data_IF_195528337385
#
_entry.id   IF_195528337385
#
_cell.length_a   1.000
_cell.length_b   1.000
_cell.length_c   1.000
_cell.angle_alpha   90.00
_cell.angle_beta   90.00
_cell.angle_gamma   90.00
#
_symmetry.space_group_name_H-M   'P 1'
#
loop_
_entity.id
_entity.type
_entity.pdbx_description
1 polymer ?
#
# COMPACT_ATOMS: atom_id res chain seq x y z
N UNK A 1 -44.13 50.83 24.95
CA UNK A 1 -42.97 51.40 24.61
C UNK A 1 -42.16 50.64 25.08
N UNK A 2 -40.51 49.81 24.58
CA UNK A 2 -40.03 49.79 23.15
C UNK A 2 -38.52 50.17 23.74
N UNK A 3 -37.82 49.15 23.12
CA UNK A 3 -36.65 49.33 22.67
C UNK A 3 -35.22 48.68 23.46
N UNK A 4 -35.35 47.62 22.99
CA UNK A 4 -33.71 47.06 22.52
C UNK A 4 -32.40 46.73 23.81
N UNK A 5 -31.95 45.53 24.52
CA UNK A 5 -30.43 44.98 23.96
C UNK A 5 -30.38 43.98 23.51
N UNK A 6 -29.46 43.30 22.36
CA UNK A 6 -29.12 42.42 22.40
C UNK A 6 -27.86 42.54 22.58
N UNK A 7 -27.38 40.99 23.25
CA UNK A 7 -25.72 40.88 22.83
C UNK A 7 -25.73 39.78 24.57
N UNK A 8 -25.08 38.65 23.98
CA UNK A 8 -24.40 37.76 22.91
C UNK A 8 -24.85 36.46 22.74
N UNK A 9 -25.09 35.77 21.85
CA UNK A 9 -24.72 34.61 21.57
C UNK A 9 -22.80 33.99 21.92
N UNK A 10 -22.96 33.09 22.67
CA UNK A 10 -21.01 33.36 23.30
C UNK A 10 -20.75 31.50 22.50
N UNK A 11 -21.05 31.16 20.76
CA UNK A 11 -20.39 29.85 21.09
C UNK A 11 -19.70 29.38 21.67
N UNK A 12 -19.78 28.08 22.24
CA UNK A 12 -19.34 27.08 22.17
C UNK A 12 -18.43 26.42 21.28
N UNK A 13 -17.08 26.66 21.39
CA UNK A 13 -16.63 25.45 20.25
C UNK A 13 -15.38 24.68 20.53
N UNK A 14 -15.90 23.09 21.13
CA UNK A 14 -15.64 22.14 21.18
C UNK A 14 -14.41 22.05 19.99
N UNK A 15 -13.31 22.17 20.29
CA UNK A 15 -12.70 21.75 18.94
C UNK A 15 -11.87 20.41 19.38
N UNK A 16 -12.68 19.67 19.24
CA UNK A 16 -12.34 18.31 19.66
C UNK A 16 -12.61 17.46 17.86
N UNK A 17 -11.53 17.01 17.52
CA UNK A 17 -10.94 16.11 17.03
C UNK A 17 -11.63 16.31 15.41
N UNK A 18 -11.04 16.73 14.35
CA UNK A 18 -10.54 16.15 13.23
C UNK A 18 -9.22 16.56 12.49
N UNK A 19 -8.18 15.61 13.25
CA UNK A 19 -6.96 14.33 12.86
C UNK A 19 -7.47 13.84 11.83
N UNK A 20 -7.90 14.63 10.82
CA UNK A 20 -8.01 13.44 9.33
C UNK A 20 -7.19 12.83 9.13
N UNK A 21 -6.77 11.17 9.43
CA UNK A 21 -5.91 10.71 8.95
C UNK A 21 -5.50 11.32 7.67
N UNK A 22 -4.18 11.57 7.40
CA UNK A 22 -3.60 12.31 6.25
C UNK A 22 -3.07 10.78 5.81
N UNK A 23 -4.28 9.91 4.99
CA UNK A 23 -3.88 9.06 4.20
C UNK A 23 -2.67 9.38 3.35
N UNK A 24 -1.44 8.73 3.66
CA UNK A 24 -0.08 8.97 3.24
C UNK A 24 0.10 9.00 2.17
N UNK A 25 -0.31 9.99 0.97
CA UNK A 25 -0.53 10.08 -0.20
C UNK A 25 1.19 9.82 -0.79
N UNK A 26 1.78 8.94 -0.60
CA UNK A 26 2.86 8.78 -1.15
C UNK A 26 2.83 7.06 -1.96
N UNK A 27 2.79 7.14 -3.03
CA UNK A 27 3.07 6.00 -4.52
C UNK A 27 1.86 5.55 -4.55
N UNK A 28 0.58 5.96 -4.49
CA UNK A 28 -0.23 5.17 -4.87
C UNK A 28 -1.19 6.14 -6.20
N UNK A 29 -0.93 7.49 -6.23
CA UNK A 29 -1.81 7.88 -7.46
C UNK A 29 -2.14 7.44 -9.11
N UNK A 30 -0.82 6.08 -8.53
CA UNK A 30 -1.34 5.34 -10.03
C UNK A 30 -1.95 3.95 -9.97
N UNK A 31 -2.26 3.71 -8.51
CA UNK A 31 -2.76 2.26 -8.26
C UNK A 31 -4.49 2.98 -8.83
N UNK A 32 -4.94 1.70 -9.12
CA UNK A 32 -6.50 1.37 -8.93
C UNK A 32 -6.72 1.22 -7.41
N UNK A 33 -8.07 1.60 -7.55
CA UNK A 33 -8.47 1.16 -5.91
C UNK A 33 -9.11 -0.31 -5.74
N UNK A 34 -9.12 -0.99 -6.52
CA UNK A 34 -9.32 -2.79 -6.38
C UNK A 34 -8.17 -3.34 -6.52
N UNK A 35 -8.18 -4.36 -5.55
CA UNK A 35 -7.08 -4.74 -5.32
C UNK A 35 -7.27 -6.28 -6.33
N UNK A 36 -5.91 -7.25 -6.59
CA UNK A 36 -5.89 -8.54 -6.95
C UNK A 36 -4.91 -9.09 -6.60
N UNK A 37 -5.08 -10.48 -6.76
CA UNK A 37 -3.98 -11.74 -6.07
C UNK A 37 -3.23 -11.87 -7.22
N UNK A 38 -2.02 -11.38 -7.22
CA UNK A 38 -0.78 -12.25 -8.64
C UNK A 38 -0.23 -13.37 -8.20
N UNK A 39 -0.37 -14.21 -8.63
CA UNK A 39 0.55 -15.51 -8.58
C UNK A 39 1.28 -15.58 -9.55
N UNK A 40 2.58 -15.91 -9.45
CA UNK A 40 3.67 -16.15 -10.11
C UNK A 40 5.18 -16.53 -9.85
N UNK A 41 5.72 -16.43 -10.41
CA UNK A 41 7.70 -17.19 -10.54
C UNK A 41 8.17 -15.79 -10.56
N UNK A 42 9.35 -15.61 -9.44
CA UNK A 42 10.07 -14.40 -9.35
C UNK A 42 11.19 -14.64 -10.82
N UNK A 43 11.39 -13.49 -11.25
CA UNK A 43 12.47 -13.27 -12.53
C UNK A 43 13.46 -12.28 -11.31
N UNK A 44 13.24 -11.64 -10.99
CA UNK A 44 14.22 -10.74 -10.27
C UNK A 44 13.36 -10.13 -8.47
N UNK A 45 14.87 -9.69 -8.21
CA UNK A 45 14.62 -9.08 -6.59
C UNK A 45 15.32 -7.95 -6.86
N UNK A 46 14.92 -6.90 -6.35
CA UNK A 46 15.55 -5.61 -5.71
C UNK A 46 15.17 -4.82 -4.82
N UNK A 47 16.17 -5.23 -3.50
CA UNK A 47 15.98 -4.49 -2.31
C UNK A 47 16.70 -3.31 -2.06
N UNK A 48 16.13 -1.90 -3.03
CA UNK A 48 16.79 -0.65 -2.82
C UNK A 48 15.56 0.33 -2.60
N UNK A 49 16.57 1.62 -2.43
CA UNK A 49 15.38 2.50 -2.63
C UNK A 49 15.00 3.24 -4.12
N UNK A 50 13.72 3.93 -3.97
CA UNK A 50 12.98 4.55 -3.45
C UNK A 50 12.36 3.29 -2.95
N UNK A 51 11.47 2.15 -3.38
CA UNK A 51 10.99 1.17 -3.13
C UNK A 51 11.48 -0.13 -4.01
N UNK A 52 11.39 -1.26 -3.01
CA UNK A 52 11.95 -2.36 -3.78
C UNK A 52 10.96 -3.20 -4.35
N UNK A 53 11.49 -3.85 -5.44
CA UNK A 53 10.17 -4.30 -6.35
C UNK A 53 10.94 -5.81 -6.22
N UNK A 54 9.60 -6.41 -6.84
CA UNK A 54 9.84 -8.25 -7.41
C UNK A 54 9.30 -7.95 -9.13
N UNK A 55 10.12 -8.58 -10.08
CA UNK A 55 9.89 -9.05 -10.79
C UNK A 55 9.65 -10.26 -11.59
N UNK A 56 7.78 -10.49 -11.40
CA UNK A 56 7.04 -11.91 -11.80
C UNK A 56 6.66 -12.18 -12.89
N UNK A 57 6.70 -13.57 -13.21
CA UNK A 57 6.47 -13.75 -14.66
C UNK A 57 4.91 -14.58 -14.05
N UNK A 58 4.56 -14.06 -14.40
CA UNK A 58 2.81 -14.50 -14.39
C UNK A 58 1.66 -14.51 -15.79
N UNK A 59 1.15 -15.37 -16.47
CA UNK A 59 0.08 -15.05 -17.12
C UNK A 59 1.19 -14.72 -18.99
N UNK A 60 2.21 -15.13 -18.62
CA UNK A 60 3.29 -15.16 -19.98
C UNK A 60 3.83 -13.25 -19.85
N UNK A 61 3.36 -12.94 -19.18
CA UNK A 61 4.28 -11.27 -19.20
C UNK A 61 4.95 -11.26 -18.13
N UNK A 62 5.73 -10.01 -18.00
CA UNK A 62 6.17 -9.69 -16.95
C UNK A 62 6.15 -9.21 -16.04
N UNK A 63 5.94 -8.81 -14.72
CA UNK A 63 4.96 -7.79 -13.72
C UNK A 63 6.06 -7.07 -12.78
N UNK A 64 6.16 -6.30 -12.75
CA UNK A 64 6.93 -5.22 -11.88
C UNK A 64 5.79 -5.18 -10.44
N UNK A 65 6.37 -5.87 -9.38
CA UNK A 65 5.67 -5.88 -8.03
C UNK A 65 6.10 -4.84 -7.04
N UNK A 66 6.12 -4.13 -6.71
CA UNK A 66 6.50 -2.57 -6.10
C UNK A 66 6.03 -2.76 -4.29
N UNK A 67 6.99 -2.59 -4.27
CA UNK A 67 6.49 -3.12 -2.42
C UNK A 67 6.66 -1.98 -1.81
N UNK A 68 6.86 -1.98 -0.28
CA UNK A 68 6.69 -0.40 0.62
C UNK A 68 8.29 0.07 0.04
N UNK A 69 8.35 1.17 1.12
CA UNK A 69 9.37 1.64 0.90
C UNK A 69 10.55 0.91 1.79
N UNK A 70 11.86 0.92 1.23
CA UNK A 70 13.11 -0.41 2.46
C UNK A 70 12.53 -0.46 3.90
N UNK A 71 11.98 0.66 4.23
CA UNK A 71 11.76 0.68 5.83
C UNK A 71 11.13 -0.38 6.45
N UNK A 72 9.77 0.07 5.02
CA UNK A 72 8.26 -0.81 5.54
C UNK A 72 8.17 -2.10 5.07
N UNK A 73 9.00 -2.24 4.10
CA UNK A 73 9.51 -3.94 3.66
C UNK A 73 10.60 -4.59 4.54
N UNK A 74 11.53 -3.93 5.26
CA UNK A 74 12.52 -4.68 6.19
C UNK A 74 11.52 -4.63 7.50
N UNK A 75 10.13 -4.24 7.96
CA UNK A 75 9.49 -4.47 9.26
C UNK A 75 8.70 -5.59 8.82
N UNK A 76 8.06 -5.60 7.78
CA UNK A 76 7.57 -7.04 7.51
C UNK A 76 8.13 -8.07 7.31
N UNK A 77 9.60 -8.25 7.32
CA UNK A 77 10.37 -9.44 7.45
C UNK A 77 10.63 -9.49 6.03
N UNK A 78 10.47 -8.97 5.02
CA UNK A 78 11.12 -9.41 3.53
C UNK A 78 12.21 -8.56 3.23
N UNK A 79 13.52 -9.08 3.50
CA UNK A 79 14.71 -8.46 3.52
C UNK A 79 15.29 -9.56 2.07
N UNK A 80 16.88 -9.37 2.24
CA UNK A 80 17.46 -10.15 1.38
C UNK A 80 17.39 -11.93 2.04
N UNK A 81 17.25 -12.42 1.04
CA UNK A 81 16.94 -13.80 1.38
C UNK A 81 15.66 -14.25 1.20
N UNK A 82 14.61 -13.53 2.10
CA UNK A 82 13.24 -14.05 2.17
C UNK A 82 12.43 -14.61 1.01
N UNK A 83 13.12 -14.45 -0.12
CA UNK A 83 12.52 -15.02 -1.30
C UNK A 83 13.89 -15.49 -2.80
N UNK A 84 13.54 -16.28 -3.43
CA UNK A 84 14.76 -16.18 -4.24
C UNK A 84 14.13 -16.15 -5.71
N UNK A 85 15.11 -15.81 -6.84
CA UNK A 85 14.29 -15.74 -8.06
C UNK A 85 14.07 -17.23 -8.60
N UNK A 86 12.70 -17.79 -9.07
CA UNK A 86 12.71 -19.28 -9.34
C UNK A 86 11.41 -19.63 -8.75
N UNK A 87 11.40 -19.21 -7.00
CA UNK A 87 10.28 -19.30 -6.18
C UNK A 87 9.12 -18.59 -6.92
N UNK A 88 7.71 -19.76 -6.43
CA UNK A 88 6.49 -18.78 -6.51
C UNK A 88 6.12 -18.29 -5.56
N UNK A 89 5.03 -16.72 -5.95
CA UNK A 89 4.95 -15.97 -4.92
C UNK A 89 3.53 -15.78 -5.17
N UNK A 90 2.73 -15.19 -4.30
CA UNK A 90 1.57 -14.64 -4.03
C UNK A 90 1.46 -13.33 -3.77
N UNK A 91 1.06 -12.41 -4.47
CA UNK A 91 1.32 -10.96 -4.21
C UNK A 91 -0.52 -10.21 -4.16
N UNK A 92 -0.72 -9.85 -3.17
CA UNK A 92 -1.92 -9.32 -3.08
C UNK A 92 -1.55 -7.81 -3.12
N UNK A 93 -2.77 -7.01 -3.82
CA UNK A 93 -2.26 -5.31 -4.00
C UNK A 93 -3.14 -4.86 -5.16
N UNK A 94 -2.84 -3.58 -5.60
CA UNK A 94 -3.33 -2.93 -6.41
C UNK A 94 -3.02 -2.50 -7.70
N UNK A 95 -3.28 -3.00 -8.79
CA UNK A 95 -2.72 -2.44 -10.29
C UNK A 95 -3.09 -1.24 -10.56
N UNK A 96 -1.65 -1.22 -11.59
CA UNK A 96 -1.88 0.11 -12.50
C UNK A 96 -3.08 0.40 -12.83
N UNK A 97 -3.46 1.78 -12.92
CA UNK A 97 -4.81 2.24 -13.13
C UNK A 97 -4.90 2.97 -15.00
N UNK A 98 -3.85 2.58 -15.57
CA UNK A 98 -3.86 2.60 -16.55
C UNK A 98 -3.56 1.38 -17.45
N UNK A 99 -3.31 0.36 -16.70
CA UNK A 99 -3.16 -1.08 -17.44
C UNK A 99 -1.77 -1.44 -17.75
N UNK A 100 -0.97 -0.73 -17.20
CA UNK A 100 0.46 -1.66 -17.36
C UNK A 100 1.06 -2.75 -16.31
N UNK A 101 1.47 -3.25 -16.71
CA UNK A 101 1.76 -4.98 -16.09
C UNK A 101 2.77 -4.63 -14.56
N UNK A 102 1.95 -3.63 -13.75
CA UNK A 102 2.66 -3.56 -12.68
C UNK A 102 1.73 -3.46 -11.37
N UNK A 103 2.05 -3.60 -10.12
CA UNK A 103 1.06 -3.74 -8.98
C UNK A 103 2.04 -3.19 -7.85
N UNK A 104 1.37 -2.45 -7.22
CA UNK A 104 1.40 -2.36 -5.78
C UNK A 104 1.19 -3.34 -4.57
N UNK A 105 1.88 -4.30 -4.27
CA UNK A 105 1.77 -4.75 -3.07
C UNK A 105 1.57 -4.30 -1.70
N UNK A 106 0.11 -5.04 -0.90
CA UNK A 106 0.39 -5.08 0.42
C UNK A 106 0.47 -6.54 1.30
N UNK A 107 0.64 -7.09 0.69
CA UNK A 107 1.21 -8.49 1.05
C UNK A 107 2.08 -9.41 0.30
N UNK A 108 3.27 -10.20 0.29
CA UNK A 108 3.73 -10.92 -0.43
C UNK A 108 3.05 -12.14 0.54
N UNK A 109 3.41 -13.51 -0.23
CA UNK A 109 3.86 -14.65 0.43
C UNK A 109 4.47 -15.71 -0.76
N UNK A 110 5.05 -16.32 0.54
CA UNK A 110 6.50 -17.03 -0.45
C UNK A 110 6.27 -18.10 0.56
N UNK A 111 6.11 -19.54 -0.04
CA UNK A 111 6.27 -20.89 0.89
C UNK A 111 5.49 -21.01 2.08
N UNK A 112 4.15 -20.06 2.05
CA UNK A 112 3.18 -20.04 3.08
C UNK A 112 3.69 -19.15 3.79
N UNK A 113 4.93 -18.19 4.12
CA UNK A 113 4.66 -17.51 4.80
C UNK A 113 4.54 -15.94 4.59
N UNK A 114 3.72 -14.56 5.31
CA UNK A 114 3.49 -13.99 4.75
C UNK A 114 3.84 -12.77 5.35
N UNK A 115 3.78 -11.30 4.43
CA UNK A 115 5.17 -10.41 4.81
C UNK A 115 3.82 -9.31 3.88
N UNK A 116 3.31 -8.89 5.55
CA UNK A 116 2.31 -7.87 5.53
C UNK A 116 3.32 -6.44 5.68
N UNK A 117 3.42 -5.82 4.26
CA UNK A 117 3.83 -4.33 3.91
C UNK A 117 2.77 -3.32 4.44
N UNK A 118 2.05 -3.55 4.11
CA UNK A 118 1.05 -2.19 4.73
C UNK A 118 -0.24 -2.84 5.04
N UNK A 119 -0.48 -3.33 6.75
CA UNK A 119 -1.65 -4.47 7.30
C UNK A 119 -2.94 -3.46 7.14
N UNK A 120 -2.19 -1.94 7.00
CA UNK A 120 -3.64 -1.15 7.67
C UNK A 120 -4.37 -1.31 6.00
N UNK A 121 -4.15 -1.69 5.01
CA UNK A 121 -4.75 -1.56 3.66
C UNK A 121 -5.20 -2.96 3.24
N UNK A 122 -4.56 -4.00 3.95
CA UNK A 122 -5.47 -5.53 3.57
C UNK A 122 -6.79 -5.66 4.25
N UNK A 123 -7.56 -6.27 3.41
CA UNK A 123 -9.22 -6.39 3.63
C UNK A 123 -9.53 -7.35 4.84
N UNK A 124 -10.69 -6.72 5.71
CA UNK A 124 -10.78 -7.32 6.84
C UNK A 124 -12.03 -9.05 6.11
#
# INVERSE_FOLDING_TARGET
>A
MGRRSILGAGLALAFAGLAGSAMAHHGWSWADAGMIELTGTISSITIAPPHPTIEVGADGEIWTVELGNPSATQRAGFVEGAAKVGQEIVALGNRDADGATRMKAVRITVDGTVYDIYPERIPS
#
